data_IF_668166889110
#
_entry.id   IF_668166889110
#
_cell.length_a   1.000
_cell.length_b   1.000
_cell.length_c   1.000
_cell.angle_alpha   90.00
_cell.angle_beta   90.00
_cell.angle_gamma   90.00
#
_symmetry.space_group_name_H-M   'P 1'
#
loop_
_entity.id
_entity.type
_entity.pdbx_description
1 polymer ?
#
# COMPACT_ATOMS: atom_id res chain seq x y z
N UNK A 1 -21.07 6.21 0.42
CA UNK A 1 -21.34 8.14 0.96
C UNK A 1 -20.05 8.44 1.29
N UNK A 2 -19.99 9.53 1.57
CA UNK A 2 -18.52 10.53 1.58
C UNK A 2 -18.07 10.08 2.89
N UNK A 3 -18.13 9.80 3.90
CA UNK A 3 -17.61 9.53 5.02
C UNK A 3 -17.20 7.93 5.15
N UNK A 4 -17.59 6.81 4.61
CA UNK A 4 -17.37 5.56 3.81
C UNK A 4 -15.58 5.62 3.89
N UNK A 5 -14.91 4.25 3.84
CA UNK A 5 -13.79 4.45 3.26
C UNK A 5 -13.99 3.31 2.68
N UNK A 6 -13.25 2.92 1.51
CA UNK A 6 -12.89 1.47 0.60
C UNK A 6 -11.43 1.39 0.74
N UNK A 7 -11.09 -0.17 1.36
CA UNK A 7 -9.83 -0.41 1.51
C UNK A 7 -9.62 -1.74 0.18
N UNK A 8 -8.97 -1.48 -0.63
CA UNK A 8 -8.47 -2.34 -1.48
C UNK A 8 -7.05 -2.96 -0.94
N UNK A 9 -7.31 -4.27 -0.96
CA UNK A 9 -5.50 -4.74 -0.72
C UNK A 9 -5.63 -6.06 -1.43
N UNK A 10 -4.04 -6.44 -1.64
CA UNK A 10 -3.77 -6.97 -2.55
C UNK A 10 -2.57 -7.88 -2.54
N UNK A 11 -2.16 -8.91 -2.24
CA UNK A 11 -1.19 -9.74 -2.40
C UNK A 11 -0.57 -10.83 -2.78
N UNK A 12 0.15 -10.80 -3.62
CA UNK A 12 0.71 -11.67 -4.87
C UNK A 12 1.81 -10.91 -5.46
N UNK A 13 1.71 -12.17 -6.86
CA UNK A 13 3.10 -11.54 -7.67
C UNK A 13 2.49 -10.43 -8.61
N UNK A 14 3.48 -9.57 -8.87
CA UNK A 14 3.70 -8.30 -9.87
C UNK A 14 4.68 -8.01 -10.63
N UNK A 15 4.40 -7.52 -11.77
CA UNK A 15 5.99 -6.89 -12.65
C UNK A 15 5.14 -5.42 -12.42
N UNK A 16 6.56 -4.87 -13.33
CA UNK A 16 6.18 -3.22 -13.33
C UNK A 16 4.80 -2.99 -14.62
N UNK A 17 4.02 -1.86 -13.13
CA UNK A 17 2.96 -1.34 -14.11
C UNK A 17 1.56 -2.63 -14.01
N UNK A 18 1.44 -3.76 -13.44
CA UNK A 18 0.18 -5.04 -13.12
C UNK A 18 0.44 -5.33 -11.94
N UNK A 19 -0.07 -5.57 -11.73
CA UNK A 19 -0.85 -7.12 -10.51
C UNK A 19 -0.56 -8.08 -11.55
N UNK A 20 -0.59 -9.75 -11.03
CA UNK A 20 -1.09 -10.80 -11.46
C UNK A 20 -1.70 -11.14 -10.60
N UNK A 21 -3.01 -11.46 -12.06
CA UNK A 21 -4.34 -12.22 -11.00
C UNK A 21 -4.11 -13.96 -11.77
N UNK A 22 -5.15 -14.42 -11.37
CA UNK A 22 -5.29 -15.77 -12.17
C UNK A 22 -5.17 -15.92 -13.08
N UNK A 23 -4.25 -16.99 -13.23
CA UNK A 23 -3.57 -17.84 -14.17
C UNK A 23 -2.85 -16.36 -15.58
N UNK A 24 -2.71 -16.17 -16.46
CA UNK A 24 -1.50 -15.27 -17.45
C UNK A 24 -2.28 -14.01 -17.10
N UNK A 25 -3.70 -13.54 -16.37
CA UNK A 25 -4.06 -12.72 -16.35
C UNK A 25 -3.04 -11.33 -15.70
N UNK A 26 -2.59 -9.94 -16.19
CA UNK A 26 -2.19 -8.89 -15.71
C UNK A 26 -3.65 -8.10 -15.56
N UNK A 27 -3.48 -7.14 -14.67
CA UNK A 27 -4.15 -6.11 -14.39
C UNK A 27 -3.62 -5.04 -13.98
N UNK A 28 -3.32 -4.23 -14.71
CA UNK A 28 -2.88 -2.94 -14.69
C UNK A 28 -3.29 -1.80 -14.12
N UNK A 29 -2.15 -1.46 -12.85
CA UNK A 29 -2.63 -0.27 -11.82
C UNK A 29 -3.18 0.91 -12.24
N UNK A 30 -3.16 0.99 -13.36
CA UNK A 30 -4.32 2.36 -14.48
C UNK A 30 -5.72 2.20 -14.07
N UNK A 31 -5.79 0.79 -15.21
CA UNK A 31 -7.49 0.32 -14.92
C UNK A 31 -7.78 0.22 -12.86
N UNK A 32 -6.58 -0.37 -12.30
CA UNK A 32 -7.47 -0.40 -10.51
C UNK A 32 -7.98 1.12 -10.25
N UNK A 33 -6.47 2.19 -10.62
CA UNK A 33 -7.17 3.11 -10.49
C UNK A 33 -8.00 3.77 -11.32
N UNK A 34 -8.44 4.08 -12.19
CA UNK A 34 -9.33 4.30 -13.29
C UNK A 34 -11.43 3.26 -12.64
N UNK A 35 -11.31 2.34 -12.22
CA UNK A 35 -12.16 1.79 -11.37
C UNK A 35 -12.16 2.33 -9.92
N UNK A 36 -11.24 2.97 -8.97
CA UNK A 36 -11.80 3.30 -8.10
C UNK A 36 -12.00 4.31 -8.01
N UNK A 37 -11.55 5.43 -8.94
CA UNK A 37 -11.73 6.94 -8.42
C UNK A 37 -13.01 7.09 -9.34
N UNK A 38 -14.18 6.17 -9.33
CA UNK A 38 -15.38 6.69 -9.86
C UNK A 38 -16.15 5.96 -8.70
N UNK A 39 -15.52 5.86 -7.62
CA UNK A 39 -16.10 5.88 -6.28
C UNK A 39 -16.67 6.94 -5.38
N UNK A 40 -17.68 7.26 -4.64
CA UNK A 40 -18.19 8.50 -4.44
C UNK A 40 -17.24 9.39 -3.32
N UNK A 41 -16.76 8.12 -2.40
CA UNK A 41 -15.56 8.21 -1.40
C UNK A 41 -14.42 8.84 -1.84
N UNK A 42 -14.27 9.64 -1.14
CA UNK A 42 -12.24 10.27 -1.22
C UNK A 42 -11.71 9.63 -0.75
N UNK A 43 -12.14 8.27 0.24
CA UNK A 43 -11.36 7.82 1.40
C UNK A 43 -10.47 6.52 0.63
N UNK A 44 -10.18 6.58 -0.21
CA UNK A 44 -9.91 5.16 -0.69
C UNK A 44 -8.03 4.71 -0.05
N UNK A 45 -8.22 3.24 0.19
CA UNK A 45 -7.09 3.19 0.97
C UNK A 45 -6.43 1.31 0.22
N UNK A 46 -5.33 1.76 -0.41
CA UNK A 46 -4.70 0.58 -1.25
C UNK A 46 -3.67 -0.15 -0.97
N UNK A 47 -3.41 -1.68 -0.48
CA UNK A 47 -2.58 -2.37 -0.17
C UNK A 47 -2.04 -2.80 -0.87
N UNK A 48 -0.72 -2.86 -1.20
CA UNK A 48 -0.36 -3.75 -2.36
C UNK A 48 1.03 -4.44 -1.77
N UNK A 49 0.68 -5.49 -1.38
CA UNK A 49 2.10 -6.27 -1.53
C UNK A 49 2.71 -7.30 -2.51
N UNK A 50 3.13 -6.55 -3.37
CA UNK A 50 3.29 -7.17 -4.37
C UNK A 50 5.05 -6.78 -4.91
N UNK A 51 5.69 -7.39 -5.86
CA UNK A 51 7.00 -7.42 -6.54
C UNK A 51 6.32 -5.98 -6.81
N UNK A 52 8.09 -5.54 -7.51
CA UNK A 52 7.79 -3.88 -7.79
C UNK A 52 6.69 -3.37 -7.96
N UNK A 53 5.90 -3.47 -6.17
CA UNK A 53 4.24 -2.44 -6.29
C UNK A 53 4.55 -1.26 -6.63
N UNK A 54 5.75 -1.01 -5.91
CA UNK A 54 6.15 1.28 -6.52
C UNK A 54 6.28 1.18 -7.54
N UNK A 55 5.95 0.51 -8.65
CA UNK A 55 5.90 0.60 -10.12
C UNK A 55 4.21 1.30 -10.69
N UNK A 56 3.48 1.27 -9.39
CA UNK A 56 2.14 2.00 -9.34
C UNK A 56 2.38 3.53 -9.85
N UNK A 57 3.41 3.96 -9.58
CA UNK A 57 3.43 5.48 -9.86
C UNK A 57 4.46 5.54 -10.94
N UNK A 58 4.93 4.80 -12.07
CA UNK A 58 5.67 4.77 -12.59
C UNK A 58 4.88 4.98 -14.31
N UNK A 59 3.62 3.92 -14.01
CA UNK A 59 2.89 4.16 -15.28
C UNK A 59 1.96 5.03 -15.03
N UNK A 60 2.13 6.23 -14.91
CA UNK A 60 1.22 7.35 -14.47
C UNK A 60 2.40 8.33 -16.02
N UNK A 61 2.99 8.18 -16.24
CA UNK A 61 3.60 8.71 -17.18
C UNK A 61 5.02 10.13 -16.49
N UNK A 62 5.99 10.88 -16.73
CA UNK A 62 6.24 11.62 -16.08
C UNK A 62 5.99 12.94 -16.25
N UNK A 63 4.69 13.69 -16.92
CA UNK A 63 4.05 14.52 -16.69
C UNK A 63 2.51 14.24 -15.66
N UNK A 64 2.20 13.14 -15.46
CA UNK A 64 1.10 12.93 -14.50
C UNK A 64 1.49 13.27 -13.14
N UNK A 65 0.65 13.99 -12.86
CA UNK A 65 0.71 14.46 -10.92
C UNK A 65 -0.03 12.97 -10.63
N UNK A 66 0.38 12.61 -9.12
CA UNK A 66 -0.60 11.29 -8.58
C UNK A 66 -1.87 11.71 -8.27
N UNK A 67 -2.04 13.54 -7.60
CA UNK A 67 -2.92 13.80 -7.47
C UNK A 67 -3.97 14.05 -8.46
N UNK A 68 -3.54 13.74 -9.69
CA UNK A 68 -4.34 14.23 -10.99
C UNK A 68 -4.73 12.64 -11.40
N UNK A 69 -4.04 11.77 -11.40
CA UNK A 69 -4.74 10.69 -11.76
C UNK A 69 -5.28 9.93 -10.88
N UNK A 70 -5.61 10.39 -9.86
CA UNK A 70 -6.29 9.78 -8.48
C UNK A 70 -7.35 10.76 -8.05
N UNK A 71 -7.55 12.11 -8.50
CA UNK A 71 -8.28 12.94 -8.14
C UNK A 71 -8.03 13.35 -6.42
N UNK A 72 -7.26 13.24 -6.16
CA UNK A 72 -6.60 13.09 -4.18
C UNK A 72 -7.61 12.48 -3.61
N UNK A 73 -8.13 10.83 -4.31
CA UNK A 73 -9.18 10.26 -3.11
C UNK A 73 -8.35 8.85 -3.14
N UNK A 74 -7.36 8.33 -3.72
CA UNK A 74 -6.55 7.43 -3.35
C UNK A 74 -5.20 7.33 -2.46
N UNK A 75 -4.69 6.76 -1.68
CA UNK A 75 -3.87 6.17 -0.95
C UNK A 75 -3.04 4.91 -1.29
N UNK A 76 -2.04 4.45 -1.78
CA UNK A 76 -1.26 3.87 -1.72
C UNK A 76 -0.31 3.25 -0.61
N UNK A 77 -0.57 2.18 0.14
CA UNK A 77 0.87 1.63 0.63
C UNK A 77 1.47 0.22 -0.12
N UNK A 78 2.63 0.63 -0.46
CA UNK A 78 3.10 -0.76 -1.44
C UNK A 78 4.24 -1.39 -0.72
N UNK A 79 4.61 -2.56 -0.54
CA UNK A 79 5.58 -3.10 0.01
C UNK A 79 6.87 -3.02 -0.27
N UNK A 80 7.63 -2.10 -1.68
CA UNK A 80 8.42 -2.34 -2.08
C UNK A 80 8.59 -1.23 -3.10
N UNK A 81 9.48 -0.39 -3.83
CA UNK A 81 10.01 0.60 -4.49
C UNK A 81 10.27 0.09 -5.97
N UNK A 82 10.04 0.40 -7.13
CA UNK A 82 9.28 0.08 -8.59
C UNK A 82 10.81 -1.18 -9.15
N UNK A 83 11.79 -1.00 -8.51
CA UNK A 83 12.80 -1.77 -8.89
C UNK A 83 13.17 -2.71 -7.62
N UNK A 84 12.22 -2.98 -6.67
CA UNK A 84 12.45 -3.71 -5.53
C UNK A 84 11.65 -5.23 -5.47
N UNK A 85 12.12 -6.21 -5.51
CA UNK A 85 11.50 -7.51 -5.10
C UNK A 85 10.89 -7.34 -3.67
N UNK A 86 9.57 -8.09 -3.82
CA UNK A 86 8.67 -8.20 -2.25
C UNK A 86 8.99 -9.57 -1.78
N UNK A 87 9.30 -9.92 -0.80
CA UNK A 87 9.61 -10.62 -0.05
C UNK A 87 8.67 -11.73 0.78
N UNK A 88 8.18 -13.12 0.52
CA UNK A 88 7.52 -13.52 1.37
C UNK A 88 8.12 -14.90 2.42
N UNK A 89 8.12 -15.19 3.62
CA UNK A 89 8.58 -15.67 4.19
C UNK A 89 7.48 -17.27 4.31
N UNK A 90 7.99 -18.17 3.92
CA UNK A 90 7.78 -19.11 3.54
C UNK A 90 6.85 -19.88 4.97
N UNK A 91 7.53 -19.81 5.55
CA UNK A 91 6.92 -20.07 6.95
C UNK A 91 5.72 -19.33 7.61
N UNK A 92 5.90 -18.24 6.64
CA UNK A 92 4.56 -17.74 7.88
C UNK A 92 3.15 -17.05 6.88
N UNK A 93 3.44 -18.02 5.34
CA UNK A 93 2.15 -17.81 4.55
C UNK A 93 1.74 -16.39 3.95
N UNK A 94 2.88 -15.41 4.58
CA UNK A 94 2.29 -13.79 4.22
C UNK A 94 3.39 -13.44 4.25
N UNK A 95 4.03 -12.22 3.16
CA UNK A 95 4.81 -11.29 3.02
C UNK A 95 5.17 -10.35 4.26
N UNK A 96 6.25 -9.60 4.40
CA UNK A 96 6.94 -8.78 5.82
C UNK A 96 6.03 -8.07 5.63
N UNK A 97 5.52 -7.33 4.66
CA UNK A 97 4.12 -6.08 4.53
C UNK A 97 3.32 -6.26 5.07
N UNK A 98 2.36 -7.19 4.08
CA UNK A 98 0.97 -8.10 4.88
C UNK A 98 1.31 -8.27 6.53
N UNK A 99 2.18 -8.62 7.20
CA UNK A 99 2.51 -8.96 8.43
C UNK A 99 2.38 -8.09 9.25
N UNK A 100 3.44 -6.93 8.50
CA UNK A 100 3.44 -5.87 9.44
C UNK A 100 2.35 -5.15 9.33
N UNK A 101 1.18 -4.82 8.23
CA UNK A 101 0.29 -4.13 8.43
C UNK A 101 -1.02 -4.82 9.37
N UNK A 102 -0.72 -6.06 9.30
CA UNK A 102 -1.75 -6.46 9.99
C UNK A 102 -1.45 -6.10 11.61
N UNK A 103 -0.36 -6.29 11.87
CA UNK A 103 0.08 -6.13 13.20
C UNK A 103 0.05 -5.06 13.75
N UNK A 104 0.02 -3.61 12.65
CA UNK A 104 0.20 -2.06 13.35
C UNK A 104 -1.44 -1.78 13.23
N UNK A 105 -2.25 -2.31 12.44
CA UNK A 105 -4.24 -2.32 12.86
C UNK A 105 -4.43 -3.05 14.01
N UNK A 106 -3.21 -3.57 14.23
CA UNK A 106 -3.93 -4.62 15.59
C UNK A 106 -3.30 -4.14 17.46
N UNK A 107 -2.90 -2.62 16.81
CA UNK A 107 -2.16 -1.70 17.89
C UNK A 107 -1.52 -1.24 17.75
N UNK A 108 -0.16 -2.33 17.41
CA UNK A 108 1.41 -2.07 17.33
C UNK A 108 1.75 -0.90 17.02
N UNK A 109 1.01 0.00 15.93
CA UNK A 109 1.38 1.22 15.01
C UNK A 109 0.50 2.38 16.07
N UNK A 110 -0.15 2.49 17.19
CA UNK A 110 -0.58 3.29 18.25
C UNK A 110 1.00 3.82 18.30
N UNK A 111 1.56 5.19 18.01
CA UNK A 111 2.32 5.74 18.43
C UNK A 111 2.49 6.69 19.71
N UNK A 112 0.68 7.26 19.31
CA UNK A 112 0.53 7.76 20.62
C UNK A 112 -0.18 7.73 22.03
N UNK A 113 -0.65 6.54 22.30
CA UNK A 113 -1.43 5.80 22.50
C UNK A 113 -2.99 6.06 22.60
N UNK A 114 -3.60 6.44 21.41
CA UNK A 114 -5.15 7.10 21.56
C UNK A 114 -5.96 6.20 21.26
N UNK A 115 -5.54 5.16 21.08
CA UNK A 115 -6.11 3.64 20.59
C UNK A 115 -6.94 3.66 19.41
N UNK A 116 -6.12 4.68 18.74
CA UNK A 116 -6.25 4.96 17.17
C UNK A 116 -5.20 4.66 15.93
N UNK A 117 -5.40 4.05 15.20
CA UNK A 117 -4.49 4.18 13.83
C UNK A 117 -4.64 4.92 12.50
N UNK A 118 -3.86 5.82 12.55
CA UNK A 118 -4.00 6.52 11.55
C UNK A 118 -3.03 6.31 10.28
N UNK A 119 -3.57 6.65 8.68
CA UNK A 119 -2.78 6.31 7.74
C UNK A 119 -0.91 6.52 8.09
N UNK A 120 -0.69 7.41 8.33
CA UNK A 120 0.60 8.17 8.99
C UNK A 120 1.71 6.77 10.13
N UNK A 121 0.70 7.04 11.05
CA UNK A 121 1.14 5.88 12.40
C UNK A 121 1.47 4.38 11.63
N UNK A 122 0.28 4.04 10.90
CA UNK A 122 0.36 2.55 10.65
C UNK A 122 1.76 2.77 9.18
N UNK A 123 1.94 3.68 8.36
CA UNK A 123 3.00 3.41 7.29
C UNK A 123 4.77 3.69 8.62
N UNK A 124 4.36 4.64 9.38
CA UNK A 124 5.65 5.13 9.95
C UNK A 124 6.26 3.47 10.47
N UNK A 125 5.69 2.72 11.37
CA UNK A 125 5.64 1.57 11.90
C UNK A 125 5.74 -0.33 10.70
N UNK A 126 5.00 0.22 9.63
CA UNK A 126 5.29 -1.22 8.34
C UNK A 126 6.36 -0.57 7.83
N UNK A 127 7.12 0.86 7.75
CA UNK A 127 8.37 0.85 7.39
C UNK A 127 9.61 0.83 7.77
N UNK A 128 8.90 0.84 9.12
CA UNK A 128 9.85 0.25 10.16
C UNK A 128 10.61 -0.80 10.35
N UNK A 129 9.75 -1.96 10.47
CA UNK A 129 9.23 -2.86 10.73
C UNK A 129 10.16 -4.24 9.58
N UNK A 130 9.33 -3.33 8.28
CA UNK A 130 9.73 -4.51 7.24
C UNK A 130 11.30 -4.10 6.60
N UNK A 131 11.52 -2.82 6.50
CA UNK A 131 13.02 -2.67 6.65
C UNK A 131 14.06 -2.98 7.24
N UNK A 132 13.71 -2.97 8.50
CA UNK A 132 14.59 -3.99 9.73
C UNK A 132 14.67 -5.17 9.27
N UNK A 133 13.45 -5.62 9.28
CA UNK A 133 13.78 -7.36 8.76
C UNK A 133 13.95 -7.67 7.59
N UNK A 134 14.32 -6.91 6.81
CA UNK A 134 14.71 -7.22 5.63
C UNK A 134 16.39 -6.57 5.32
N UNK A 135 16.34 -5.68 5.93
CA UNK A 135 18.01 -5.40 5.66
C UNK A 135 19.08 -6.10 5.55
N UNK A 136 19.58 -6.93 5.78
CA UNK A 136 20.21 -7.88 6.00
C UNK A 136 20.00 -9.03 4.49
N UNK A 137 18.82 -8.85 3.86
CA UNK A 137 18.33 -10.03 3.10
C UNK A 137 19.33 -9.42 1.50
N UNK A 138 19.25 -10.32 0.37
CA UNK A 138 19.81 -9.90 -0.98
C UNK A 138 19.25 -8.76 -1.80
N UNK A 139 17.25 -8.68 -1.20
CA UNK A 139 17.09 -7.67 -1.78
C UNK A 139 16.18 -6.45 -1.01
N UNK A 140 16.94 -5.85 0.18
CA UNK A 140 16.06 -5.10 1.39
C UNK A 140 14.61 -4.39 0.57
N UNK A 141 13.66 -4.61 1.45
CA UNK A 141 12.34 -3.43 1.20
C UNK A 141 12.43 -2.85 1.42
N UNK A 142 11.77 -1.45 0.80
CA UNK A 142 11.69 -0.22 0.99
C UNK A 142 9.92 0.21 0.84
N UNK A 143 9.03 0.09 1.87
CA UNK A 143 7.64 0.31 1.85
C UNK A 143 7.35 1.99 1.26
N UNK A 144 6.12 2.01 0.52
CA UNK A 144 6.31 2.93 -0.20
C UNK A 144 4.66 3.48 0.13
N UNK A 145 4.63 4.99 0.27
CA UNK A 145 3.10 5.60 0.71
C UNK A 145 3.07 6.76 0.12
N UNK A 146 2.02 6.62 -0.73
CA UNK A 146 1.65 7.82 -2.05
C UNK A 146 0.00 8.08 -1.64
N UNK A 147 -0.26 9.55 -1.99
CA UNK A 147 -1.32 9.74 -2.00
C UNK A 147 -1.44 11.48 -1.17
N UNK A 148 -2.63 11.74 -1.35
CA UNK A 148 -3.39 13.50 -0.65
C UNK A 148 -2.93 13.49 0.68
N UNK A 149 -2.00 14.23 1.31
CA UNK A 149 -1.90 14.54 2.65
C UNK A 149 -2.44 14.85 3.70
N UNK A 150 -4.28 15.17 2.87
CA UNK A 150 -5.28 15.21 3.77
C UNK A 150 -5.86 13.67 4.28
N UNK A 151 -5.17 12.59 3.54
CA UNK A 151 -5.02 11.20 4.11
C UNK A 151 -4.56 10.57 5.12
N UNK A 152 -3.10 11.37 5.51
CA UNK A 152 -2.45 10.86 6.64
C UNK A 152 -3.10 10.85 7.91
N UNK A 153 -3.83 12.23 8.47
CA UNK A 153 -4.49 12.19 9.55
C UNK A 153 -6.16 11.09 9.56
N UNK A 154 -6.33 10.68 8.71
CA UNK A 154 -7.14 9.56 8.80
C UNK A 154 -7.09 8.43 9.50
N UNK A 155 -7.83 8.20 10.31
CA UNK A 155 -8.27 6.97 11.46
C UNK A 155 -8.54 5.99 10.29
N UNK A 156 -7.50 4.67 10.39
CA UNK A 156 -7.93 3.33 9.54
C UNK A 156 -8.49 2.26 10.54
N UNK A 157 -8.07 1.91 11.82
CA UNK A 157 -9.04 1.64 12.89
C UNK A 157 -9.04 2.11 14.33
N UNK A 158 -9.73 1.96 15.47
CA UNK A 158 -9.81 1.78 16.71
C UNK A 158 -10.00 0.88 17.42
N UNK A 159 -9.77 0.86 18.87
CA UNK A 159 -10.49 -0.75 19.70
C UNK A 159 -10.08 -0.06 20.91
#
# INVERSE_FOLDING_TARGET
KAEDKIIFFFSGHGTAGSIVGYGPMLLPYKEIVKKLSTARTPNIFCFVDACKSGSVTDDAGSNYTWGQATGNKITFMMASRSNELSWENQWLGNGFFSQAVLKGLRGKADANGDRKITVAELYKYVYADVTERTKSSEAPQHPQLIGPKSHFNVVLTKW
#
